data_IF_720116300249
#
_entry.id   IF_720116300249
#
_cell.length_a   1.000
_cell.length_b   1.000
_cell.length_c   1.000
_cell.angle_alpha   90.00
_cell.angle_beta   90.00
_cell.angle_gamma   90.00
#
_symmetry.space_group_name_H-M   'P 1'
#
loop_
_entity.id
_entity.type
_entity.pdbx_description
1 polymer ?
#
# COMPACT_ATOMS: atom_id res chain seq x y z
N UNK A 1 -1.46 -40.06 -22.67
CA UNK A 1 -2.82 -40.27 -22.42
C UNK A 1 -3.53 -38.92 -21.93
N UNK A 2 -4.05 -38.37 -22.00
CA UNK A 2 -4.68 -36.93 -21.27
C UNK A 2 -4.10 -36.10 -20.06
N UNK A 3 -3.53 -35.20 -20.58
CA UNK A 3 -3.47 -34.25 -19.25
C UNK A 3 -4.70 -33.24 -18.97
N UNK A 4 -5.51 -34.00 -18.19
CA UNK A 4 -6.78 -33.70 -17.57
C UNK A 4 -6.80 -32.64 -17.68
N UNK A 5 -7.17 -31.65 -17.91
CA UNK A 5 -7.32 -29.51 -18.12
C UNK A 5 -8.35 -29.73 -16.52
N UNK A 6 -7.71 -29.41 -15.60
CA UNK A 6 -8.51 -29.06 -14.28
C UNK A 6 -8.90 -27.59 -14.98
N UNK A 7 -10.15 -27.93 -14.96
CA UNK A 7 -11.17 -26.83 -15.61
C UNK A 7 -11.74 -26.09 -14.12
N UNK A 8 -11.39 -25.08 -13.19
CA UNK A 8 -11.76 -24.45 -12.47
C UNK A 8 -13.18 -23.66 -12.70
N UNK A 9 -14.14 -24.56 -11.48
CA UNK A 9 -15.76 -24.28 -11.94
C UNK A 9 -15.71 -22.99 -10.96
N UNK A 10 -16.70 -21.88 -11.24
CA UNK A 10 -16.81 -20.99 -10.10
C UNK A 10 -18.34 -21.39 -10.50
N UNK A 11 -19.42 -20.46 -8.98
CA UNK A 11 -20.58 -21.27 -8.50
C UNK A 11 -21.37 -20.24 -9.06
N UNK A 12 -22.72 -20.24 -9.57
CA UNK A 12 -23.90 -19.52 -10.14
C UNK A 12 -23.81 -18.47 -9.16
N UNK A 13 -23.86 -18.49 -7.93
CA UNK A 13 -24.07 -16.73 -6.90
C UNK A 13 -22.53 -16.01 -7.15
N UNK A 14 -21.30 -16.63 -7.06
CA UNK A 14 -20.18 -15.80 -7.52
C UNK A 14 -20.56 -14.65 -9.12
N UNK A 15 -20.98 -15.26 -9.85
CA UNK A 15 -21.53 -14.51 -11.07
C UNK A 15 -22.61 -13.44 -10.69
N UNK A 16 -23.25 -14.20 -9.80
CA UNK A 16 -24.74 -13.31 -9.44
C UNK A 16 -24.21 -12.24 -8.54
N UNK A 17 -23.16 -12.27 -7.89
CA UNK A 17 -22.55 -11.22 -6.68
C UNK A 17 -21.92 -9.87 -7.61
N UNK A 18 -21.38 -10.35 -8.99
CA UNK A 18 -20.38 -9.49 -9.70
C UNK A 18 -21.65 -8.76 -10.56
N UNK A 19 -22.76 -9.49 -11.31
CA UNK A 19 -23.54 -8.81 -12.25
C UNK A 19 -24.58 -8.17 -10.98
N UNK A 20 -24.77 -8.25 -9.86
CA UNK A 20 -25.60 -7.25 -9.42
C UNK A 20 -24.79 -5.89 -8.72
N UNK A 21 -23.62 -6.31 -8.31
CA UNK A 21 -22.46 -5.16 -7.84
C UNK A 21 -22.78 -4.10 -9.37
N UNK A 22 -22.45 -4.68 -10.80
CA UNK A 22 -22.33 -3.77 -11.40
C UNK A 22 -23.79 -3.42 -12.20
N UNK A 23 -24.76 -3.60 -12.03
CA UNK A 23 -26.35 -3.08 -12.22
C UNK A 23 -26.48 -2.18 -10.96
N UNK A 24 -26.05 -2.56 -10.16
CA UNK A 24 -26.41 -1.29 -8.83
C UNK A 24 -25.12 -0.62 -8.59
N UNK A 25 -23.95 -0.43 -9.07
CA UNK A 25 -22.91 -0.08 -9.12
C UNK A 25 -23.30 1.85 -9.08
N UNK A 26 -23.38 2.62 -8.01
CA UNK A 26 -23.74 4.38 -8.21
C UNK A 26 -22.44 5.05 -8.18
N UNK A 27 -22.34 6.13 -8.55
CA UNK A 27 -20.90 6.80 -8.94
C UNK A 27 -20.30 7.36 -7.30
N UNK A 28 -19.30 7.00 -7.64
CA UNK A 28 -18.52 7.23 -6.15
C UNK A 28 -17.74 8.68 -5.95
N UNK A 29 -18.30 9.17 -4.93
CA UNK A 29 -18.30 10.45 -4.68
C UNK A 29 -16.30 10.43 -4.37
N UNK A 30 -16.03 9.48 -3.68
CA UNK A 30 -14.57 9.09 -3.17
C UNK A 30 -13.22 10.39 -3.01
N UNK A 31 -13.98 10.96 -4.74
CA UNK A 31 -12.10 11.52 -5.13
C UNK A 31 -12.81 13.11 -5.58
N UNK A 32 -13.89 13.31 -4.75
CA UNK A 32 -14.61 14.87 -5.34
C UNK A 32 -13.29 15.52 -4.35
N UNK A 33 -13.63 15.53 -3.30
CA UNK A 33 -12.33 16.30 -2.60
C UNK A 33 -11.40 16.74 -3.17
N UNK A 34 -10.61 15.92 -3.70
CA UNK A 34 -9.44 16.04 -4.47
C UNK A 34 -9.31 16.65 -5.60
N UNK A 35 -10.65 16.59 -6.37
CA UNK A 35 -11.10 17.12 -7.43
C UNK A 35 -11.31 18.91 -7.03
N UNK A 36 -11.89 19.14 -5.53
CA UNK A 36 -11.79 20.10 -5.19
C UNK A 36 -10.49 21.08 -4.79
N UNK A 37 -9.63 20.45 -5.02
CA UNK A 37 -8.02 21.30 -4.00
C UNK A 37 -7.72 22.52 -4.46
N UNK A 38 -8.43 22.47 -6.33
CA UNK A 38 -7.80 23.75 -6.91
C UNK A 38 -8.81 24.92 -6.51
N UNK A 39 -10.00 24.66 -6.35
CA UNK A 39 -11.02 25.61 -5.67
C UNK A 39 -10.65 26.01 -4.33
N UNK A 40 -9.98 25.03 -3.46
CA UNK A 40 -9.27 25.40 -2.37
C UNK A 40 -8.43 26.39 -1.72
N UNK A 41 -7.54 25.93 -2.99
CA UNK A 41 -5.92 26.57 -3.70
C UNK A 41 -6.71 28.05 -3.68
N UNK A 42 -7.11 28.50 -4.59
CA UNK A 42 -7.65 29.38 -5.37
C UNK A 42 -8.41 30.59 -4.24
N UNK A 43 -9.39 29.83 -3.05
CA UNK A 43 -9.69 30.44 -2.01
C UNK A 43 -8.53 30.48 -0.84
N UNK A 44 -7.93 29.84 -0.74
CA UNK A 44 -6.34 30.45 -0.05
C UNK A 44 -5.83 31.41 -0.18
N UNK A 45 -6.01 31.42 -1.87
CA UNK A 45 -4.92 32.51 -2.12
C UNK A 45 -5.07 33.71 -2.14
N UNK A 46 -6.53 34.17 -2.17
CA UNK A 46 -7.32 35.70 -1.37
C UNK A 46 -6.97 35.80 -0.44
N UNK A 47 -6.80 34.93 0.76
CA UNK A 47 -7.27 35.05 2.04
C UNK A 47 -5.83 35.09 3.54
N UNK A 48 -4.96 33.88 2.34
CA UNK A 48 -3.38 34.09 2.72
C UNK A 48 -2.46 35.51 3.03
N UNK A 49 -1.81 35.79 3.87
CA UNK A 49 -0.60 36.91 3.61
C UNK A 49 0.19 36.96 2.58
N UNK A 50 0.41 38.32 1.80
CA UNK A 50 1.71 38.01 0.44
C UNK A 50 2.56 37.17 0.88
N UNK A 51 3.06 37.07 1.86
CA UNK A 51 4.57 35.84 2.10
C UNK A 51 4.51 34.92 2.13
N UNK A 52 3.41 34.57 2.18
CA UNK A 52 2.92 32.64 1.58
C UNK A 52 2.43 32.39 0.02
N UNK A 53 1.78 33.63 -0.49
CA UNK A 53 1.14 33.29 -2.08
C UNK A 53 2.14 32.63 -2.30
N UNK A 54 3.69 32.70 -3.10
CA UNK A 54 4.71 32.39 -3.53
C UNK A 54 4.70 30.07 -2.82
N UNK A 55 4.27 30.23 -1.73
CA UNK A 55 4.77 28.59 -1.40
C UNK A 55 2.90 27.85 -1.91
N UNK A 56 1.88 28.83 -1.75
CA UNK A 56 0.49 28.53 -2.26
C UNK A 56 0.67 28.22 -4.06
N UNK A 57 1.72 29.42 -4.52
CA UNK A 57 1.58 29.24 -5.83
C UNK A 57 1.88 27.74 -6.22
N UNK A 58 3.42 27.51 -5.91
CA UNK A 58 3.99 25.81 -5.59
C UNK A 58 2.97 24.70 -5.45
N UNK A 59 2.02 24.60 -4.48
CA UNK A 59 1.40 24.03 -4.29
C UNK A 59 0.44 23.98 -5.26
N UNK A 60 -0.38 24.51 -5.87
CA UNK A 60 -0.90 24.88 -7.32
C UNK A 60 -0.29 24.36 -8.37
N UNK A 61 0.94 24.73 -8.82
CA UNK A 61 1.91 24.01 -9.90
C UNK A 61 2.11 22.14 -9.50
N UNK A 62 2.12 22.40 -8.03
CA UNK A 62 2.48 20.51 -7.76
C UNK A 62 1.25 19.73 -8.26
N UNK A 63 -0.13 20.66 -7.67
CA UNK A 63 -1.07 19.86 -7.55
C UNK A 63 -1.53 19.83 -9.28
N UNK A 64 -1.37 20.91 -9.90
CA UNK A 64 -1.83 20.59 -11.10
C UNK A 64 -0.65 19.70 -12.41
N UNK A 65 0.41 19.35 -12.17
CA UNK A 65 1.04 18.67 -12.59
C UNK A 65 0.99 17.20 -11.98
N UNK A 66 0.48 17.08 -10.67
CA UNK A 66 0.14 15.73 -10.28
C UNK A 66 -0.99 15.38 -11.10
N UNK A 67 -2.42 16.48 -11.33
CA UNK A 67 -3.98 15.76 -11.44
C UNK A 67 -3.03 15.00 -12.77
N UNK A 68 -2.18 15.64 -14.01
CA UNK A 68 -2.67 15.89 -15.15
C UNK A 68 -2.26 14.20 -15.00
N UNK A 69 -0.98 13.74 -14.85
CA UNK A 69 -0.11 12.40 -14.67
C UNK A 69 -1.30 11.37 -13.91
N UNK A 70 -2.38 11.84 -12.47
CA UNK A 70 -3.05 11.01 -12.08
C UNK A 70 -4.07 10.03 -12.97
N UNK A 71 -4.92 11.44 -14.32
CA UNK A 71 -5.74 11.52 -14.80
C UNK A 71 -5.20 10.58 -16.00
N UNK A 72 -4.01 10.47 -16.70
CA UNK A 72 -3.62 9.60 -17.51
C UNK A 72 -3.31 8.37 -17.07
N UNK A 73 -2.72 8.42 -15.93
CA UNK A 73 -2.66 6.59 -15.47
C UNK A 73 -4.03 6.31 -15.17
N UNK A 74 -5.06 7.05 -14.28
CA UNK A 74 -6.03 6.80 -14.02
C UNK A 74 -6.81 5.74 -15.35
N UNK A 75 -6.59 6.75 -16.52
CA UNK A 75 -7.40 6.14 -17.75
C UNK A 75 -6.70 5.07 -18.60
N UNK A 76 -5.46 4.52 -18.36
CA UNK A 76 -4.61 3.64 -19.08
C UNK A 76 -5.08 2.13 -17.39
N UNK A 77 -5.45 2.77 -16.09
CA UNK A 77 -5.44 1.24 -15.57
C UNK A 77 -7.01 0.47 -15.46
N UNK A 78 -8.07 2.05 -16.07
CA UNK A 78 -9.54 1.92 -16.09
C UNK A 78 -9.58 0.70 -17.18
N UNK A 79 -8.61 1.29 -18.32
CA UNK A 79 -8.52 0.38 -19.53
C UNK A 79 -8.06 -0.97 -19.31
N UNK A 80 -6.70 -1.61 -18.53
CA UNK A 80 -6.31 -2.44 -18.35
C UNK A 80 -7.55 -3.25 -17.24
N UNK A 81 -7.94 -2.78 -16.07
CA UNK A 81 -8.93 -3.26 -15.38
C UNK A 81 -10.26 -3.57 -15.77
N UNK A 82 -10.77 -2.95 -17.30
CA UNK A 82 -11.61 -3.21 -18.07
C UNK A 82 -11.62 -4.02 -18.46
N UNK A 83 -10.62 -4.98 -19.68
CA UNK A 83 -10.19 -6.02 -19.92
C UNK A 83 -10.36 -6.70 -18.74
N UNK A 84 -9.48 -6.70 -17.75
CA UNK A 84 -9.54 -7.63 -16.58
C UNK A 84 -11.18 -8.11 -16.24
N UNK A 85 -12.18 -7.44 -15.90
CA UNK A 85 -13.32 -7.63 -15.58
C UNK A 85 -13.80 -8.37 -16.67
N UNK A 86 -13.91 -7.65 -17.98
CA UNK A 86 -14.93 -8.46 -18.70
C UNK A 86 -14.31 -10.09 -19.18
N UNK A 87 -12.83 -10.13 -18.85
CA UNK A 87 -12.02 -11.37 -19.12
C UNK A 87 -12.35 -12.12 -17.71
N UNK A 88 -12.24 -12.00 -16.28
CA UNK A 88 -12.79 -12.21 -15.69
C UNK A 88 -14.10 -13.18 -15.51
N UNK A 89 -15.12 -12.09 -15.68
CA UNK A 89 -16.38 -12.69 -16.32
C UNK A 89 -16.80 -13.48 -16.72
N UNK A 90 -16.16 -12.94 -18.49
CA UNK A 90 -16.25 -14.77 -19.55
C UNK A 90 -15.55 -15.90 -18.43
N UNK A 91 -14.66 -15.79 -17.97
CA UNK A 91 -14.14 -17.65 -17.29
C UNK A 91 -15.06 -17.80 -15.94
N UNK A 92 -15.47 -16.87 -15.68
CA UNK A 92 -16.34 -17.20 -14.39
C UNK A 92 -17.85 -18.32 -15.36
N UNK A 93 -18.50 -17.68 -16.22
CA UNK A 93 -18.91 -18.63 -17.08
C UNK A 93 -18.63 -20.13 -17.39
N UNK A 94 -17.66 -19.99 -18.22
CA UNK A 94 -16.59 -21.61 -18.70
C UNK A 94 -16.03 -22.22 -17.85
N UNK A 95 -15.49 -21.71 -16.74
CA UNK A 95 -14.60 -22.05 -16.36
C UNK A 95 -12.82 -21.86 -16.62
N UNK A 96 -11.97 -21.28 -15.66
CA UNK A 96 -10.84 -21.20 -15.86
C UNK A 96 -10.04 -22.58 -16.54
N UNK A 97 -9.20 -21.75 -17.77
CA UNK A 97 -7.99 -22.65 -18.06
C UNK A 97 -6.62 -22.13 -18.21
N UNK A 98 -5.75 -22.52 -18.17
CA UNK A 98 -4.40 -22.62 -18.28
C UNK A 98 -4.23 -21.08 -18.92
N UNK A 99 -4.10 -20.75 -20.36
CA UNK A 99 -3.97 -19.85 -20.96
C UNK A 99 -5.11 -18.93 -20.40
N UNK A 100 -6.37 -18.68 -20.06
CA UNK A 100 -7.24 -17.60 -19.24
C UNK A 100 -6.38 -17.13 -18.13
N UNK A 101 -5.95 -17.95 -17.08
CA UNK A 101 -4.85 -17.80 -15.75
C UNK A 101 -3.42 -16.93 -16.60
N UNK A 102 -3.36 -17.17 -17.42
CA UNK A 102 -1.81 -16.55 -17.88
C UNK A 102 -2.28 -14.91 -18.88
N UNK A 103 -3.45 -14.91 -18.84
CA UNK A 103 -3.67 -13.51 -19.78
C UNK A 103 -4.20 -12.74 -18.55
N UNK A 104 -4.91 -13.64 -17.46
CA UNK A 104 -5.39 -12.06 -16.30
C UNK A 104 -3.91 -12.26 -15.30
N UNK A 105 -2.81 -12.92 -15.21
CA UNK A 105 -1.50 -12.51 -14.89
C UNK A 105 -1.02 -11.60 -15.47
N UNK A 106 -0.65 -11.68 -16.95
CA UNK A 106 -0.23 -10.62 -17.86
C UNK A 106 -1.04 -9.18 -17.32
N UNK A 107 -2.39 -8.75 -17.44
CA UNK A 107 -2.81 -8.04 -16.77
C UNK A 107 -2.76 -7.36 -15.93
N UNK A 108 -2.19 -7.97 -14.68
CA UNK A 108 -1.75 -7.58 -13.51
C UNK A 108 -0.09 -7.02 -13.76
N UNK A 109 0.47 -7.36 -14.38
CA UNK A 109 2.07 -6.77 -15.12
C UNK A 109 1.69 -5.67 -15.59
N UNK A 110 0.53 -4.84 -16.41
CA UNK A 110 0.32 -4.10 -17.46
C UNK A 110 -0.53 -2.78 -16.27
N UNK A 111 -0.96 -3.42 -14.73
CA UNK A 111 -1.25 -2.03 -14.07
C UNK A 111 0.00 -1.10 -14.06
N UNK A 112 -0.47 0.10 -14.00
CA UNK A 112 0.14 1.25 -14.00
C UNK A 112 0.56 2.08 -12.51
N UNK A 113 1.44 0.84 -12.00
CA UNK A 113 1.64 1.48 -10.41
C UNK A 113 2.48 2.93 -10.50
N UNK A 114 3.22 3.59 -11.34
CA UNK A 114 3.61 4.28 -11.20
C UNK A 114 2.64 6.02 -10.82
N UNK A 115 1.29 5.47 -11.09
CA UNK A 115 0.49 6.81 -10.14
C UNK A 115 0.90 6.60 -8.99
N UNK A 116 1.12 5.44 -8.28
CA UNK A 116 1.08 5.43 -6.48
C UNK A 116 2.42 6.34 -6.14
N UNK A 117 3.37 6.15 -6.72
CA UNK A 117 4.88 6.68 -6.98
C UNK A 117 4.53 8.50 -7.44
N UNK A 118 3.77 8.80 -8.27
CA UNK A 118 3.69 10.40 -8.38
C UNK A 118 2.44 10.79 -7.13
N UNK A 119 1.82 9.99 -6.68
CA UNK A 119 0.77 10.38 -5.64
C UNK A 119 1.58 10.01 -4.52
N UNK A 120 2.21 9.41 -3.76
CA UNK A 120 3.19 9.92 -2.46
C UNK A 120 4.44 11.22 -2.83
N UNK A 121 4.89 11.73 -3.97
CA UNK A 121 5.51 12.65 -4.28
C UNK A 121 4.77 13.80 -3.80
N UNK A 122 4.00 13.86 -4.40
CA UNK A 122 2.89 14.96 -4.43
C UNK A 122 2.19 15.20 -2.72
N UNK A 123 2.07 13.72 -2.69
CA UNK A 123 1.64 14.32 -1.08
C UNK A 123 2.50 15.28 0.05
N UNK A 124 3.63 14.46 -0.39
CA UNK A 124 5.11 14.62 0.65
C UNK A 124 5.41 16.40 -0.04
N UNK A 125 5.38 16.57 -1.31
CA UNK A 125 5.68 18.23 -1.65
C UNK A 125 4.64 19.39 -0.86
N UNK A 126 3.48 18.78 -1.37
CA UNK A 126 2.17 19.41 -0.45
C UNK A 126 2.31 19.32 0.85
N UNK A 127 2.42 18.31 1.30
CA UNK A 127 3.04 18.21 2.98
C UNK A 127 4.39 19.35 3.17
N UNK A 128 5.47 19.30 2.26
CA UNK A 128 6.34 20.72 3.15
C UNK A 128 5.76 22.04 2.41
N UNK A 129 5.16 22.14 1.48
CA UNK A 129 4.80 23.43 1.16
C UNK A 129 3.71 23.69 2.36
N UNK A 130 2.76 22.78 2.73
CA UNK A 130 1.45 23.56 3.84
C UNK A 130 2.61 23.39 5.40
N UNK A 131 3.46 22.56 5.85
CA UNK A 131 4.18 23.27 6.81
C UNK A 131 5.04 24.27 6.53
N UNK A 132 5.62 25.25 5.55
CA UNK A 132 6.34 26.42 5.25
C UNK A 132 4.89 26.83 5.03
N UNK A 133 4.11 27.24 4.75
CA UNK A 133 3.02 28.03 4.64
C UNK A 133 2.73 28.17 6.33
N UNK A 134 2.48 27.32 6.89
CA UNK A 134 2.53 27.39 8.57
C UNK A 134 3.68 28.56 9.03
N UNK A 135 4.86 27.59 8.92
CA UNK A 135 6.27 28.06 9.68
C UNK A 135 6.17 29.83 9.16
N UNK A 136 6.15 30.06 8.14
CA UNK A 136 5.78 31.77 8.07
C UNK A 136 4.79 32.29 8.34
N UNK A 137 3.24 31.85 8.79
CA UNK A 137 2.02 32.25 9.55
C UNK A 137 2.77 32.44 10.97
N UNK A 138 3.58 31.51 11.61
CA UNK A 138 3.89 31.75 13.12
C UNK A 138 4.72 32.57 12.89
N UNK A 139 6.14 32.42 11.95
CA UNK A 139 6.84 33.62 11.91
C UNK A 139 6.28 35.16 12.32
N UNK A 140 5.63 35.17 11.32
CA UNK A 140 4.56 36.32 11.33
C UNK A 140 4.16 36.63 12.71
N UNK A 141 3.37 35.62 13.49
CA UNK A 141 2.67 35.71 14.93
C UNK A 141 4.05 36.06 16.17
N UNK A 142 5.07 35.22 15.58
CA UNK A 142 5.78 34.90 17.17
C UNK A 142 6.86 36.22 16.53
N UNK A 143 7.43 36.37 15.86
CA UNK A 143 8.55 37.26 15.35
C UNK A 143 10.15 36.17 15.12
N UNK A 144 11.41 37.16 15.41
CA UNK A 144 12.52 36.26 15.21
C UNK A 144 12.72 35.12 16.17
N UNK A 145 12.29 35.23 17.66
CA UNK A 145 12.10 34.25 18.29
C UNK A 145 12.58 32.41 18.01
N UNK A 146 11.15 32.25 16.84
CA UNK A 146 10.83 31.23 16.70
C UNK A 146 11.44 30.46 15.57
N UNK A 147 12.26 31.26 14.65
CA UNK A 147 12.71 31.22 13.52
C UNK A 147 14.04 30.18 13.81
N UNK A 148 14.50 30.28 14.76
CA UNK A 148 15.79 29.15 15.17
C UNK A 148 15.16 27.93 15.59
N UNK A 149 13.68 27.62 16.10
CA UNK A 149 13.03 26.25 16.65
C UNK A 149 12.60 25.74 15.10
N UNK A 150 11.95 26.61 14.20
CA UNK A 150 11.27 26.14 12.58
C UNK A 150 12.89 25.75 12.36
N UNK A 151 14.09 26.11 11.94
CA UNK A 151 14.73 25.73 11.27
C UNK A 151 15.44 24.28 12.11
N UNK A 152 15.39 24.22 13.16
CA UNK A 152 16.05 23.14 14.04
C UNK A 152 14.91 22.25 13.57
N UNK A 153 13.57 22.10 13.56
CA UNK A 153 12.20 21.51 13.31
C UNK A 153 12.68 21.01 11.80
N UNK A 154 13.02 21.66 11.11
CA UNK A 154 13.17 20.99 9.63
C UNK A 154 14.43 20.05 9.34
N UNK A 155 15.77 20.49 10.31
CA UNK A 155 17.09 19.66 10.41
C UNK A 155 16.32 18.16 10.93
N UNK A 156 15.75 17.94 12.01
CA UNK A 156 15.20 16.96 13.19
C UNK A 156 14.33 16.28 12.22
N UNK A 157 13.46 16.96 11.56
CA UNK A 157 12.40 16.33 10.02
C UNK A 157 12.96 15.15 9.27
N UNK A 158 14.32 16.25 8.64
CA UNK A 158 14.61 15.61 7.59
C UNK A 158 15.63 14.49 8.12
N UNK A 159 16.39 14.26 9.65
CA UNK A 159 17.01 13.23 9.56
C UNK A 159 16.34 12.29 10.51
N UNK A 160 14.80 12.43 10.67
CA UNK A 160 13.98 11.59 11.35
C UNK A 160 13.60 10.76 10.29
N UNK A 161 13.25 11.69 9.54
CA UNK A 161 12.50 10.89 7.37
C UNK A 161 14.04 9.93 6.91
N UNK A 162 14.99 10.58 6.83
CA UNK A 162 15.90 9.67 6.65
C UNK A 162 16.04 8.28 7.57
N UNK A 163 16.32 8.69 8.47
CA UNK A 163 16.90 7.31 9.75
C UNK A 163 15.26 6.21 9.90
N UNK A 164 14.15 6.92 9.44
CA UNK A 164 13.05 6.39 9.22
C UNK A 164 12.84 5.26 7.94
N UNK A 165 13.48 5.55 6.75
CA UNK A 165 14.28 4.82 5.73
C UNK A 165 15.12 3.45 5.95
N UNK A 166 15.90 4.14 6.51
CA UNK A 166 17.10 3.21 6.96
C UNK A 166 16.91 1.96 7.67
N UNK A 167 15.79 1.97 8.96
CA UNK A 167 15.27 1.39 9.52
C UNK A 167 14.43 0.41 9.45
N UNK A 168 13.52 1.05 8.23
CA UNK A 168 12.67 0.43 7.27
C UNK A 168 12.86 -0.41 6.37
N UNK A 169 14.38 -0.38 6.23
CA UNK A 169 15.35 -1.19 4.76
C UNK A 169 15.67 -2.31 5.61
N UNK A 170 16.20 -2.03 7.10
CA UNK A 170 16.88 -2.78 8.04
C UNK A 170 16.00 -4.01 8.21
N UNK A 171 14.51 -3.38 9.04
CA UNK A 171 13.80 -4.25 9.14
C UNK A 171 13.01 -5.00 8.08
N UNK A 172 12.89 -4.91 6.47
CA UNK A 172 12.95 -5.55 5.86
C UNK A 172 14.07 -6.87 5.15
N UNK A 173 14.94 -5.89 5.35
CA UNK A 173 16.40 -7.37 5.54
C UNK A 173 16.50 -8.44 6.43
N UNK A 174 15.43 -7.72 7.80
CA UNK A 174 15.87 -8.86 8.93
C UNK A 174 14.70 -10.05 8.83
N UNK A 175 13.56 -9.10 7.77
CA UNK A 175 12.21 -10.46 8.16
C UNK A 175 12.32 -11.26 6.89
N UNK A 176 13.11 -10.50 5.91
CA UNK A 176 13.79 -11.27 4.53
C UNK A 176 14.53 -12.64 4.71
N UNK A 177 15.27 -12.02 5.37
CA UNK A 177 16.45 -13.29 6.51
C UNK A 177 15.73 -14.29 7.35
N UNK A 178 14.81 -13.81 8.67
CA UNK A 178 14.09 -14.53 8.87
C UNK A 178 12.86 -15.38 8.17
N UNK A 179 12.16 -14.76 7.36
CA UNK A 179 11.31 -16.09 6.27
C UNK A 179 12.55 -16.82 5.41
N UNK A 180 13.61 -16.51 5.26
CA UNK A 180 14.70 -18.03 4.20
C UNK A 180 14.61 -18.76 5.39
N UNK A 181 14.92 -18.49 6.62
CA UNK A 181 15.33 -19.40 7.78
C UNK A 181 13.63 -20.30 7.73
N UNK A 182 12.99 -19.87 8.13
CA UNK A 182 11.70 -20.75 8.39
C UNK A 182 11.54 -21.46 7.57
N UNK A 183 11.51 -21.48 6.00
CA UNK A 183 11.41 -21.82 4.48
C UNK A 183 12.29 -23.05 4.65
N UNK A 184 13.94 -22.83 4.91
CA UNK A 184 14.79 -23.32 4.93
C UNK A 184 14.68 -24.81 6.28
N UNK A 185 14.00 -24.60 7.33
CA UNK A 185 14.10 -24.89 8.67
C UNK A 185 12.63 -26.42 8.06
N UNK A 186 11.41 -25.47 7.98
CA UNK A 186 10.83 -26.47 7.26
C UNK A 186 11.08 -27.36 6.13
N UNK A 187 12.41 -26.99 5.00
CA UNK A 187 12.27 -27.99 3.78
C UNK A 187 13.07 -29.17 4.43
N UNK A 188 13.97 -28.56 5.02
CA UNK A 188 14.94 -29.56 6.42
C UNK A 188 13.73 -30.78 6.61
N UNK A 189 13.37 -30.36 7.77
CA UNK A 189 12.55 -30.81 8.08
C UNK A 189 11.42 -32.18 7.32
N UNK A 190 11.15 -31.12 6.28
CA UNK A 190 10.37 -32.54 5.73
C UNK A 190 11.36 -33.17 4.69
N UNK A 191 12.43 -32.98 4.28
CA UNK A 191 13.08 -33.86 3.52
C UNK A 191 14.23 -34.92 4.77
N UNK A 192 14.06 -34.30 5.96
CA UNK A 192 14.28 -35.32 7.23
C UNK A 192 13.51 -36.62 6.99
N UNK A 193 12.04 -36.27 7.17
CA UNK A 193 10.82 -37.09 7.29
C UNK A 193 10.99 -37.61 5.64
N UNK A 194 10.80 -37.22 4.61
CA UNK A 194 10.92 -38.41 3.36
C UNK A 194 12.12 -38.96 3.60
N UNK A 195 13.19 -39.05 4.08
CA UNK A 195 13.82 -39.86 4.11
C UNK A 195 13.49 -41.28 4.51
N UNK A 196 12.33 -41.45 5.50
CA UNK A 196 11.68 -42.01 6.57
C UNK A 196 10.15 -42.60 5.59
N UNK A 197 9.66 -41.76 4.69
CA UNK A 197 8.34 -41.94 4.25
C UNK A 197 8.16 -41.04 3.04
N UNK A 198 9.01 -40.69 2.49
CA UNK A 198 9.00 -40.00 0.63
C UNK A 198 7.80 -39.39 0.23
N UNK A 199 6.93 -40.84 -0.26
CA UNK A 199 5.39 -40.39 -0.63
C UNK A 199 4.60 -39.47 0.18
N UNK A 200 4.53 -40.17 1.89
CA UNK A 200 3.55 -39.09 3.00
C UNK A 200 3.98 -37.87 3.25
N UNK A 201 5.32 -37.67 3.05
CA UNK A 201 5.95 -36.33 2.90
C UNK A 201 5.41 -35.55 2.60
N UNK A 202 5.82 -35.87 0.93
CA UNK A 202 4.56 -35.10 -0.20
C UNK A 202 3.58 -34.63 -0.15
N UNK A 203 2.54 -35.68 0.40
CA UNK A 203 0.97 -35.44 0.70
C UNK A 203 0.97 -34.38 1.83
N UNK A 204 2.20 -35.26 3.12
CA UNK A 204 1.91 -33.56 4.00
C UNK A 204 2.53 -32.18 3.45
N UNK A 205 3.40 -32.40 2.82
CA UNK A 205 4.04 -30.92 1.89
C UNK A 205 2.12 -30.06 1.22
N UNK A 206 2.05 -31.02 0.66
CA UNK A 206 0.77 -30.96 -0.22
C UNK A 206 -0.37 -30.33 1.06
N UNK A 207 -0.58 -30.69 1.67
CA UNK A 207 -1.53 -30.66 3.01
C UNK A 207 -0.78 -29.36 3.56
N UNK A 208 0.13 -28.77 3.77
CA UNK A 208 0.78 -27.88 4.44
C UNK A 208 0.46 -26.25 3.36
N UNK A 209 0.43 -26.86 1.70
CA UNK A 209 0.28 -25.98 1.16
C UNK A 209 -0.96 -25.35 1.19
N UNK A 210 -1.98 -26.63 1.05
CA UNK A 210 -3.50 -25.86 1.26
C UNK A 210 -3.73 -25.04 2.53
N UNK A 211 -2.89 -25.61 3.37
CA UNK A 211 -3.41 -24.96 5.39
C UNK A 211 -2.91 -23.24 4.87
N UNK A 212 -1.95 -22.89 3.92
CA UNK A 212 -0.93 -21.92 4.38
C UNK A 212 -1.63 -21.18 3.16
N UNK A 213 -2.60 -21.50 2.38
CA UNK A 213 -3.38 -20.79 1.28
C UNK A 213 -4.62 -20.55 2.19
N UNK A 214 -4.91 -21.31 3.06
CA UNK A 214 -6.11 -20.91 4.05
C UNK A 214 -5.80 -19.67 4.40
N UNK A 215 -4.42 -19.50 5.19
CA UNK A 215 -4.17 -18.24 6.07
C UNK A 215 -3.95 -16.80 4.97
N UNK A 216 -4.19 -16.82 3.61
CA UNK A 216 -4.06 -15.76 3.02
C UNK A 216 -5.14 -14.67 3.67
N UNK A 217 -6.43 -15.46 3.66
CA UNK A 217 -7.21 -14.44 4.34
C UNK A 217 -7.53 -13.91 5.46
N UNK A 218 -6.98 -14.36 6.87
CA UNK A 218 -6.42 -13.79 7.48
C UNK A 218 -5.22 -12.91 7.66
N UNK A 219 -4.28 -12.81 7.05
CA UNK A 219 -3.52 -11.92 6.54
C UNK A 219 -3.96 -10.67 5.76
N UNK A 220 -4.82 -10.86 5.20
CA UNK A 220 -6.04 -9.95 4.48
C UNK A 220 -6.54 -9.40 4.97
N UNK A 221 -7.19 -9.72 6.22
CA UNK A 221 -8.21 -9.13 7.02
C UNK A 221 -7.67 -8.33 7.89
N UNK A 222 -6.13 -8.51 8.54
CA UNK A 222 -5.23 -8.19 9.01
C UNK A 222 -4.42 -6.61 8.41
N UNK A 223 -4.20 -6.82 7.29
CA UNK A 223 -4.18 -5.91 5.99
C UNK A 223 -5.16 -5.09 6.31
N UNK A 224 -6.40 -5.52 6.09
CA UNK A 224 -7.71 -4.50 5.85
C UNK A 224 -7.80 -3.32 7.26
N UNK A 225 -8.02 -4.93 8.38
CA UNK A 225 -8.30 -4.15 9.90
C UNK A 225 -6.98 -3.13 10.39
N UNK A 226 -5.54 -3.51 9.70
CA UNK A 226 -4.85 -2.68 9.70
C UNK A 226 -4.85 -1.08 9.25
N UNK A 227 -5.71 -1.01 7.59
CA UNK A 227 -6.20 0.00 6.54
C UNK A 227 -7.19 0.81 7.64
N UNK A 228 -7.97 0.04 7.86
CA UNK A 228 -9.32 0.31 8.58
C UNK A 228 -9.11 1.36 9.66
N UNK A 229 -8.35 0.79 10.96
CA UNK A 229 -7.81 1.19 11.69
C UNK A 229 -6.83 2.14 11.55
N UNK A 230 -6.01 2.39 10.81
CA UNK A 230 -4.74 3.30 10.65
C UNK A 230 -6.05 4.56 9.41
N UNK A 231 -7.12 4.62 9.03
CA UNK A 231 -8.31 5.22 8.26
C UNK A 231 -8.36 6.03 9.41
N UNK A 232 -9.14 5.35 10.66
CA UNK A 232 -9.60 6.08 11.58
C UNK A 232 -8.10 6.78 12.63
N UNK A 233 -7.18 6.31 12.52
CA UNK A 233 -6.21 7.27 13.52
C UNK A 233 -4.93 7.85 12.08
N UNK A 234 -5.08 7.76 10.86
CA UNK A 234 -4.31 8.63 10.39
C UNK A 234 -5.29 9.57 10.10
N UNK A 235 -6.18 10.03 10.62
CA UNK A 235 -6.91 11.49 10.83
C UNK A 235 -5.90 12.35 11.71
N UNK A 236 -5.43 11.81 12.22
CA UNK A 236 -4.59 12.86 13.05
C UNK A 236 -2.64 12.51 12.21
N UNK A 237 -2.14 11.41 11.55
CA UNK A 237 -1.09 10.86 11.00
C UNK A 237 0.06 11.74 10.25
N UNK A 238 -0.61 12.02 9.27
CA UNK A 238 0.63 12.50 7.81
C UNK A 238 0.74 13.13 7.50
N UNK A 239 -0.08 14.45 7.57
CA UNK A 239 0.09 15.84 6.85
C UNK A 239 0.32 16.84 7.74
N UNK A 240 0.48 16.80 9.17
CA UNK A 240 0.17 18.16 9.91
C UNK A 240 0.40 18.18 11.26
N UNK A 241 1.88 17.35 11.54
CA UNK A 241 1.84 17.02 12.97
C UNK A 241 2.94 18.05 14.38
N UNK A 242 2.54 19.09 13.98
CA UNK A 242 2.71 20.46 14.47
C UNK A 242 1.41 20.83 15.26
N UNK A 243 0.17 20.22 14.71
CA UNK A 243 -1.02 20.80 15.04
C UNK A 243 -2.09 19.79 15.77
N UNK A 244 -2.38 18.58 14.78
CA UNK A 244 -2.99 17.84 15.21
C UNK A 244 -2.24 16.84 16.07
N UNK A 245 -2.55 16.42 17.00
CA UNK A 245 -1.46 15.66 18.48
C UNK A 245 -2.11 14.49 18.49
N UNK A 246 -0.41 13.84 18.77
CA UNK A 246 -0.83 12.45 19.10
C UNK A 246 -0.31 11.27 18.02
N UNK A 247 1.28 11.38 18.01
CA UNK A 247 1.72 10.63 17.08
C UNK A 247 2.31 8.78 17.29
N UNK A 248 1.19 7.89 17.02
CA UNK A 248 1.49 6.65 16.74
C UNK A 248 2.22 6.62 15.11
N UNK A 249 3.02 5.83 15.25
CA UNK A 249 3.63 5.22 13.44
C UNK A 249 3.52 3.58 13.79
N UNK A 250 1.83 3.50 13.45
CA UNK A 250 1.58 1.76 13.08
C UNK A 250 2.17 1.57 11.47
N UNK A 251 3.19 1.09 11.30
CA UNK A 251 3.70 0.14 10.82
C UNK A 251 3.03 -1.21 9.94
N UNK A 252 2.09 -1.35 10.71
CA UNK A 252 1.33 -2.59 10.93
C UNK A 252 0.51 -3.05 9.81
N UNK A 253 -0.05 -2.27 8.60
CA UNK A 253 -0.66 -2.10 7.48
C UNK A 253 0.78 -2.68 6.29
N UNK A 254 2.04 -1.64 6.55
CA UNK A 254 3.22 -2.57 5.59
C UNK A 254 3.68 -3.88 6.15
N UNK A 255 3.84 -3.81 7.16
CA UNK A 255 4.62 -5.37 8.14
C UNK A 255 3.43 -6.53 7.86
N UNK A 256 2.29 -6.10 7.91
CA UNK A 256 1.06 -7.36 7.61
C UNK A 256 1.26 -7.34 6.16
N UNK A 257 0.70 -6.41 4.95
CA UNK A 257 1.33 -7.23 3.84
C UNK A 257 2.70 -7.59 3.66
N UNK A 258 3.38 -7.19 4.26
CA UNK A 258 5.11 -7.91 3.50
C UNK A 258 4.93 -9.63 4.12
N UNK A 259 3.91 -9.26 5.31
CA UNK A 259 4.27 -10.75 5.88
C UNK A 259 2.83 -11.84 4.77
N UNK A 260 1.97 -10.85 4.21
CA UNK A 260 0.94 -11.48 3.29
C UNK A 260 2.51 -11.89 1.99
N UNK A 261 2.86 -11.14 1.53
CA UNK A 261 3.93 -11.24 0.54
C UNK A 261 4.99 -12.60 1.09
N UNK A 262 5.27 -12.56 2.11
CA UNK A 262 6.22 -13.80 2.80
C UNK A 262 5.49 -14.54 2.74
N UNK A 263 4.06 -15.16 3.01
CA UNK A 263 3.51 -16.08 3.24
C UNK A 263 3.55 -16.87 1.58
N UNK A 264 2.98 -16.01 0.41
CA UNK A 264 2.71 -16.17 -0.79
C UNK A 264 3.91 -16.56 -1.39
N UNK A 265 5.53 -15.92 -1.18
CA UNK A 265 6.63 -16.60 -1.34
C UNK A 265 7.08 -18.16 -1.15
N UNK A 266 6.76 -17.81 0.03
CA UNK A 266 6.40 -19.52 0.88
C UNK A 266 6.00 -20.27 0.15
N UNK A 267 4.34 -20.27 -0.29
CA UNK A 267 3.74 -20.74 -0.93
C UNK A 267 3.94 -21.52 -1.93
N UNK A 268 4.83 -20.65 -3.23
CA UNK A 268 5.41 -21.08 -4.19
C UNK A 268 6.53 -21.44 -4.08
N UNK A 269 7.62 -21.29 -3.35
CA UNK A 269 8.53 -22.08 -3.00
C UNK A 269 8.79 -23.40 -2.61
N UNK A 270 6.96 -23.77 -1.84
CA UNK A 270 6.87 -25.45 -1.56
C UNK A 270 6.14 -26.25 -2.68
N UNK A 271 5.66 -24.93 -3.25
CA UNK A 271 4.77 -25.70 -5.07
C UNK A 271 5.69 -26.22 -6.20
N UNK A 272 6.92 -25.47 -5.86
CA UNK A 272 8.39 -25.85 -6.57
C UNK A 272 8.90 -26.92 -6.17
N UNK A 273 8.97 -27.24 -5.04
CA UNK A 273 9.35 -28.18 -4.11
C UNK A 273 8.65 -29.44 -4.63
N UNK A 274 7.39 -29.86 -4.50
CA UNK A 274 6.41 -30.54 -4.49
C UNK A 274 6.48 -30.92 -6.10
N UNK A 275 6.75 -29.87 -7.02
CA UNK A 275 6.44 -30.38 -8.78
C UNK A 275 8.35 -31.03 -8.98
N UNK A 276 9.57 -30.21 -8.33
CA UNK A 276 10.54 -31.19 -8.64
C UNK A 276 11.24 -32.33 -7.73
N UNK A 277 9.82 -33.21 -7.14
CA UNK A 277 10.24 -33.96 -5.78
C UNK A 277 10.87 -35.02 -6.12
N UNK A 278 10.64 -35.72 -7.21
CA UNK A 278 11.42 -37.06 -7.65
C UNK A 278 12.68 -37.01 -8.51
N UNK A 279 13.42 -35.74 -8.37
CA UNK A 279 14.57 -35.12 -9.15
C UNK A 279 15.65 -34.78 -7.61
N UNK A 280 15.13 -34.72 -6.84
CA UNK A 280 15.55 -34.04 -5.54
C UNK A 280 17.12 -35.62 -4.93
N UNK A 281 18.21 -35.02 -4.55
CA UNK A 281 19.19 -35.91 -3.74
C UNK A 281 18.32 -35.08 -2.02
N UNK A 282 17.98 -36.17 -1.62
CA UNK A 282 17.35 -35.50 -0.29
C UNK A 282 18.41 -35.47 0.75
N UNK A 283 19.70 -36.57 0.57
CA UNK A 283 20.61 -36.67 1.68
C UNK A 283 21.57 -35.06 1.14
N UNK A 284 22.13 -34.88 0.11
CA UNK A 284 22.71 -33.80 -0.64
C UNK A 284 21.89 -32.54 -0.15
N UNK A 285 20.72 -32.54 -0.39
CA UNK A 285 19.93 -30.93 -0.46
C UNK A 285 20.14 -30.80 1.22
N UNK A 286 19.86 -31.83 2.18
CA UNK A 286 19.45 -31.62 3.62
C UNK A 286 21.17 -31.10 4.08
N UNK A 287 22.34 -31.56 3.49
CA UNK A 287 23.68 -30.77 3.58
C UNK A 287 23.69 -29.41 3.64
N UNK A 288 23.28 -29.63 2.28
CA UNK A 288 23.50 -27.38 1.57
C UNK A 288 22.17 -26.85 2.30
N UNK A 289 21.06 -27.51 2.87
CA UNK A 289 20.47 -26.38 3.81
C UNK A 289 20.82 -26.58 5.23
N UNK A 290 21.68 -26.93 5.79
CA UNK A 290 22.40 -26.77 6.90
C UNK A 290 23.53 -25.79 6.90
N UNK A 291 24.25 -26.34 5.59
CA UNK A 291 25.22 -25.15 4.73
C UNK A 291 24.45 -23.68 4.87
N UNK A 292 23.53 -23.46 4.14
CA UNK A 292 22.76 -22.23 4.02
C UNK A 292 21.83 -21.37 5.33
N UNK A 293 21.60 -22.24 6.15
CA UNK A 293 20.99 -22.12 7.55
C UNK A 293 22.31 -21.27 8.52
N UNK A 294 23.40 -22.03 8.27
CA UNK A 294 24.58 -21.97 9.12
C UNK A 294 25.08 -19.84 8.64
N UNK A 295 24.82 -19.77 7.28
CA UNK A 295 24.92 -18.69 6.83
C UNK A 295 24.02 -17.21 7.48
N UNK A 296 22.87 -18.06 6.87
CA UNK A 296 21.32 -17.17 7.34
C UNK A 296 21.46 -16.59 8.77
N UNK A 297 21.52 -17.91 9.84
CA UNK A 297 21.76 -17.44 10.89
C UNK A 297 22.67 -16.59 11.53
N UNK A 298 24.14 -16.48 11.29
CA UNK A 298 25.06 -15.63 10.94
C UNK A 298 24.98 -14.17 10.80
N UNK A 299 24.01 -14.04 9.51
CA UNK A 299 23.87 -12.63 9.30
C UNK A 299 22.65 -12.53 10.33
N UNK A 300 21.36 -13.46 10.92
CA UNK A 300 20.78 -12.87 11.48
C UNK A 300 20.75 -11.67 12.60
N UNK A 301 22.11 -12.61 13.18
CA UNK A 301 23.06 -11.84 13.96
C UNK A 301 23.32 -10.41 14.14
N UNK A 302 24.17 -10.26 12.94
CA UNK A 302 24.65 -8.79 12.48
C UNK A 302 22.82 -8.53 11.84
N UNK A 303 22.22 -8.48 11.41
CA UNK A 303 20.71 -7.59 10.85
C UNK A 303 20.24 -6.99 12.14
N UNK A 304 19.87 -8.10 13.45
CA UNK A 304 19.71 -7.35 14.64
C UNK A 304 20.29 -6.17 15.13
N UNK A 305 21.79 -6.64 15.31
CA UNK A 305 22.41 -5.55 15.84
C UNK A 305 22.90 -4.38 15.34
N UNK A 306 22.74 -4.64 13.89
CA UNK A 306 22.34 -3.39 12.90
C UNK A 306 21.04 -2.44 13.08
N UNK A 307 20.01 -3.42 13.19
CA UNK A 307 18.49 -2.54 13.10
C UNK A 307 18.64 -2.08 14.50
N UNK A 308 18.84 -2.54 15.47
CA UNK A 308 18.95 -1.37 17.18
C UNK A 308 20.02 -0.50 17.08
N UNK A 309 21.17 -0.49 16.59
CA UNK A 309 22.26 0.73 16.31
C UNK A 309 20.66 1.44 15.80
N UNK A 310 20.49 1.55 14.48
CA UNK A 310 19.56 2.25 13.97
C UNK A 310 18.52 3.07 14.63
N UNK A 311 17.67 2.01 15.37
CA UNK A 311 16.47 2.10 16.30
C UNK A 311 17.02 3.33 17.45
N UNK A 312 18.15 3.16 17.68
CA UNK A 312 18.40 3.60 19.14
C UNK A 312 18.85 5.42 18.45
N UNK A 313 19.27 5.28 17.53
CA UNK A 313 19.77 6.50 16.61
C UNK A 313 18.46 7.80 16.33
N UNK A 314 17.51 6.36 16.13
CA UNK A 314 15.69 7.17 15.34
C UNK A 314 15.42 7.36 16.40
N UNK A 315 15.19 7.00 17.81
CA UNK A 315 14.81 6.91 19.13
C UNK A 315 15.50 8.16 19.58
N UNK A 316 16.58 8.62 19.40
CA UNK A 316 17.11 9.62 19.75
C UNK A 316 16.56 10.64 19.18
N UNK A 317 17.05 11.40 18.12
CA UNK A 317 16.41 11.72 16.72
C UNK A 317 14.90 12.64 17.06
N UNK A 318 13.92 11.32 17.36
CA UNK A 318 12.22 11.11 17.35
C UNK A 318 12.37 12.17 19.18
N UNK A 319 13.21 11.98 20.00
CA UNK A 319 12.64 12.66 21.21
C UNK A 319 13.39 13.85 21.07
N UNK A 320 14.14 14.30 20.38
CA UNK A 320 14.92 15.71 19.79
C UNK A 320 13.51 16.50 19.08
N UNK A 321 13.06 15.89 18.23
CA UNK A 321 12.08 16.45 17.27
C UNK A 321 10.85 16.62 18.04
N UNK A 322 10.47 15.91 18.90
CA UNK A 322 9.11 16.28 19.63
C UNK A 322 9.28 17.30 20.75
N UNK A 323 10.61 17.36 21.33
CA UNK A 323 10.77 18.29 22.52
C UNK A 323 10.90 19.38 21.50
N UNK A 324 11.30 19.80 20.26
CA UNK A 324 11.34 20.74 19.40
C UNK A 324 9.92 21.24 19.24
N UNK A 325 9.04 20.02 18.57
CA UNK A 325 7.45 20.88 18.45
C UNK A 325 7.01 21.20 19.77
N UNK A 326 7.53 20.79 20.70
CA UNK A 326 6.50 20.96 22.17
C UNK A 326 6.55 22.44 22.81
N UNK A 327 8.27 22.95 22.53
CA UNK A 327 8.41 24.05 22.89
C UNK A 327 8.05 25.53 21.69
N UNK A 328 7.90 25.54 20.10
CA UNK A 328 7.00 25.50 19.17
C UNK A 328 5.09 25.58 19.90
N UNK A 329 5.37 24.51 20.15
CA UNK A 329 3.45 24.80 20.61
C UNK A 329 3.29 25.43 21.86
N UNK A 330 4.28 25.75 22.86
CA UNK A 330 4.06 26.32 23.48
C UNK A 330 4.05 27.79 23.74
N UNK A 331 5.07 28.25 22.57
CA UNK A 331 5.19 29.80 21.76
C UNK A 331 3.67 30.35 21.08
N UNK A 332 3.26 29.11 20.33
CA UNK A 332 2.31 28.96 19.73
C UNK A 332 0.94 29.39 20.61
N UNK A 333 0.50 29.34 21.64
CA UNK A 333 -0.43 28.80 22.67
C UNK A 333 -0.51 30.21 23.32
N UNK A 334 0.79 30.37 23.70
CA UNK A 334 1.09 32.01 24.71
C UNK A 334 1.16 33.01 23.59
N UNK A 335 1.37 33.51 22.50
CA UNK A 335 1.59 34.44 21.60
C UNK A 335 -0.29 34.56 20.81
N UNK A 336 -0.86 33.11 20.56
CA UNK A 336 -2.27 33.53 20.34
C UNK A 336 -1.99 33.29 18.24
N UNK A 337 -2.75 33.10 18.08
CA UNK A 337 -2.59 33.34 16.20
C UNK A 337 -3.13 34.80 15.63
N UNK A 338 -2.56 35.27 14.74
CA UNK A 338 -2.71 36.35 14.28
C UNK A 338 -3.98 36.75 13.02
N UNK A 339 -3.90 35.53 12.48
CA UNK A 339 -5.18 35.25 11.47
C UNK A 339 -5.82 33.96 11.77
N UNK A 340 -7.09 34.08 12.31
CA UNK A 340 -7.72 32.50 12.18
C UNK A 340 -8.49 31.97 11.10
N UNK A 341 -8.36 33.09 10.32
CA UNK A 341 -9.49 32.22 9.06
C UNK A 341 -8.25 31.92 8.11
N UNK A 342 -6.97 32.63 8.22
CA UNK A 342 -5.33 32.28 7.48
C UNK A 342 -5.35 30.29 7.97
N UNK A 343 -5.50 30.04 9.14
CA UNK A 343 -4.95 29.14 10.07
C UNK A 343 -6.39 27.80 9.16
N UNK A 344 -7.64 28.02 9.42
CA UNK A 344 -8.69 27.46 8.92
C UNK A 344 -8.52 26.97 7.05
N UNK A 345 -8.03 28.22 6.52
CA UNK A 345 -7.59 27.84 5.51
C UNK A 345 -6.55 26.75 4.60
N UNK A 346 -5.52 26.79 5.77
CA UNK A 346 -4.68 25.56 6.01
C UNK A 346 -5.50 24.24 5.96
N UNK A 347 -5.80 24.11 7.19
CA UNK A 347 -6.60 23.35 7.42
C UNK A 347 -7.77 22.62 6.57
N UNK A 348 -8.16 23.69 5.86
CA UNK A 348 -8.94 22.62 4.55
C UNK A 348 -8.37 22.40 3.41
N UNK A 349 -7.00 23.16 3.25
CA UNK A 349 -5.91 22.27 2.44
C UNK A 349 -5.83 21.11 2.70
N UNK A 350 -5.34 20.92 4.03
CA UNK A 350 -4.85 20.34 4.76
C UNK A 350 -5.37 18.89 4.64
N UNK A 351 -7.31 19.00 5.00
CA UNK A 351 -7.91 17.94 4.79
C UNK A 351 -8.15 17.51 3.10
N UNK A 352 -8.09 18.24 2.25
CA UNK A 352 -8.19 18.07 1.03
C UNK A 352 -7.33 17.40 0.78
N UNK A 353 -5.90 17.72 0.64
CA UNK A 353 -4.77 16.92 0.14
C UNK A 353 -5.06 15.25 0.84
N UNK A 354 -5.26 15.08 1.98
CA UNK A 354 -5.92 14.07 2.94
C UNK A 354 -6.28 12.51 2.76
N UNK A 355 -7.54 13.76 2.19
CA UNK A 355 -8.80 12.55 1.76
C UNK A 355 -8.58 11.76 0.46
N UNK A 356 -7.55 13.29 -0.49
CA UNK A 356 -7.72 13.06 -1.99
C UNK A 356 -6.67 11.94 -1.86
N UNK A 357 -5.31 11.48 -1.19
CA UNK A 357 -3.97 10.58 -1.10
C UNK A 357 -4.64 9.48 -0.29
N UNK A 358 -5.36 9.06 0.44
CA UNK A 358 -6.26 7.75 1.29
C UNK A 358 -6.81 7.32 0.01
N UNK A 359 -8.02 7.81 -0.51
CA UNK A 359 -8.65 7.19 -1.32
C UNK A 359 -7.90 6.57 -2.72
N UNK A 360 -7.27 7.00 -3.21
CA UNK A 360 -6.28 6.77 -4.10
C UNK A 360 -5.49 5.66 -3.85
N UNK A 361 -4.55 5.51 -2.58
CA UNK A 361 -3.71 4.82 -2.34
C UNK A 361 -4.56 3.50 -1.76
N UNK A 362 -5.46 3.91 -1.14
CA UNK A 362 -6.75 2.62 -0.71
C UNK A 362 -7.10 1.77 -1.19
N UNK A 363 -7.59 2.48 -2.92
CA UNK A 363 -8.62 1.62 -3.89
C UNK A 363 -7.41 1.00 -4.65
N UNK A 364 -6.24 1.68 -5.09
CA UNK A 364 -4.75 1.37 -6.08
C UNK A 364 -4.17 -0.24 -5.39
N UNK A 365 -4.05 0.34 -3.60
CA UNK A 365 -3.35 -0.77 -2.73
C UNK A 365 -3.73 -1.87 -2.73
N UNK A 366 -4.97 -2.14 -2.59
CA UNK A 366 -6.08 -3.14 -2.10
C UNK A 366 -6.49 -3.85 -4.17
N UNK A 367 -6.58 -3.10 -5.10
CA UNK A 367 -6.26 -3.69 -6.46
C UNK A 367 -4.96 -4.87 -6.33
N UNK A 368 -4.16 -3.90 -6.40
CA UNK A 368 -2.93 -4.84 -6.38
C UNK A 368 -2.73 -5.88 -5.98
N UNK A 369 -3.33 -5.89 -4.49
CA UNK A 369 -2.83 -6.95 -3.74
C UNK A 369 -3.92 -8.42 -4.17
N UNK A 370 -4.86 -8.34 -4.53
CA UNK A 370 -5.73 -9.21 -5.20
C UNK A 370 -5.28 -9.54 -6.66
N UNK A 371 -5.18 -8.85 -7.74
CA UNK A 371 -4.40 -9.51 -8.87
C UNK A 371 -3.25 -10.75 -8.49
N UNK A 372 -2.36 -9.76 -7.66
CA UNK A 372 -1.00 -10.85 -7.06
C UNK A 372 -1.38 -12.33 -6.94
N UNK A 373 -2.83 -11.96 -5.93
CA UNK A 373 -3.56 -13.30 -5.16
C UNK A 373 -3.72 -14.26 -6.10
N UNK A 374 -4.81 -14.00 -7.03
CA UNK A 374 -5.28 -14.92 -8.14
C UNK A 374 -3.96 -15.73 -8.86
N UNK A 375 -2.93 -15.35 -9.03
CA UNK A 375 -1.93 -15.94 -9.34
C UNK A 375 -1.59 -17.37 -8.31
N UNK A 376 -1.75 -17.03 -7.35
CA UNK A 376 -1.81 -18.31 -6.37
C UNK A 376 -2.99 -19.24 -5.36
N UNK A 377 -4.10 -18.52 -5.68
CA UNK A 377 -5.71 -18.53 -5.40
C UNK A 377 -6.24 -18.23 -6.23
N UNK A 378 -7.55 -19.55 -6.91
CA UNK A 378 -8.18 -18.82 -8.04
C UNK A 378 -9.56 -18.18 -7.73
N UNK A 379 -9.58 -18.55 -6.32
CA UNK A 379 -11.09 -17.88 -5.32
C UNK A 379 -10.73 -17.00 -5.39
N UNK A 380 -9.90 -16.16 -5.00
CA UNK A 380 -9.62 -14.70 -5.45
C UNK A 380 -10.10 -13.98 -6.38
N UNK A 381 -10.56 -14.31 -7.52
CA UNK A 381 -11.16 -14.00 -8.66
C UNK A 381 -12.38 -13.14 -8.55
N UNK A 382 -13.23 -13.43 -7.46
CA UNK A 382 -13.90 -12.81 -7.55
C UNK A 382 -14.00 -11.13 -6.60
N UNK A 383 -12.75 -11.42 -5.83
CA UNK A 383 -12.88 -10.38 -5.16
C UNK A 383 -12.27 -9.02 -5.66
N UNK A 384 -10.76 -9.87 -6.42
CA UNK A 384 -10.40 -8.91 -7.20
C UNK A 384 -11.42 -7.73 -8.19
N UNK A 385 -12.27 -8.88 -8.98
CA UNK A 385 -13.39 -8.34 -9.94
C UNK A 385 -14.26 -7.11 -9.06
N UNK A 386 -14.46 -7.38 -8.15
CA UNK A 386 -15.28 -5.96 -7.09
C UNK A 386 -14.76 -5.02 -6.48
N UNK A 387 -13.46 -5.35 -6.42
CA UNK A 387 -12.22 -4.35 -6.08
C UNK A 387 -11.85 -3.22 -7.75
N UNK A 388 -11.69 -4.02 -8.31
CA UNK A 388 -11.44 -3.43 -10.55
C UNK A 388 -12.92 -2.73 -10.54
N UNK A 389 -14.04 -3.04 -10.04
CA UNK A 389 -15.48 -2.32 -10.41
C UNK A 389 -15.81 -1.52 -9.41
N UNK A 390 -14.71 -1.13 -8.46
CA UNK A 390 -14.84 0.00 -7.24
C UNK A 390 -13.60 1.03 -8.12
N UNK A 391 -12.40 0.60 -8.26
CA UNK A 391 -11.77 1.79 -8.96
C UNK A 391 -11.92 2.15 -10.01
N UNK A 392 -12.88 1.73 -10.83
CA UNK A 392 -13.26 1.89 -11.98
C UNK A 392 -14.18 3.36 -12.06
N UNK A 393 -15.13 2.82 -10.95
CA UNK A 393 -16.43 3.44 -10.52
C UNK A 393 -15.67 4.80 -9.68
N UNK A 394 -14.80 4.48 -9.12
CA UNK A 394 -14.45 5.66 -8.59
C UNK A 394 -13.51 7.08 -9.63
N UNK A 395 -12.90 6.36 -10.57
CA UNK A 395 -12.42 6.89 -11.36
C UNK A 395 -13.09 7.75 -12.48
N UNK A 396 -14.48 6.96 -12.52
CA UNK A 396 -15.53 7.35 -13.67
C UNK A 396 -16.06 8.34 -13.58
N UNK A 397 -16.50 8.52 -11.87
CA UNK A 397 -17.07 9.94 -11.28
C UNK A 397 -15.91 10.82 -11.03
N UNK A 398 -14.57 10.80 -11.00
CA UNK A 398 -13.16 11.44 -10.82
C UNK A 398 -13.09 12.43 -12.56
N UNK A 399 -12.95 11.37 -13.72
CA UNK A 399 -12.81 11.73 -14.78
C UNK A 399 -13.94 11.91 -15.64
N UNK A 400 -14.87 11.78 -15.07
CA UNK A 400 -15.99 11.80 -15.83
C UNK A 400 -16.44 10.83 -16.90
N UNK A 401 -15.54 9.77 -16.97
CA UNK A 401 -15.96 8.94 -18.43
C UNK A 401 -17.04 7.50 -17.67
N UNK A 402 -17.18 7.25 -18.90
CA UNK A 402 -18.35 6.08 -18.98
C UNK A 402 -18.03 4.46 -18.66
N UNK A 403 -16.76 4.28 -18.61
CA UNK A 403 -16.11 3.09 -18.54
C UNK A 403 -17.02 1.70 -17.98
N UNK A 404 -17.95 2.12 -16.48
CA UNK A 404 -18.93 0.78 -16.51
C UNK A 404 -19.72 1.11 -17.03
N UNK A 405 -20.75 2.09 -17.95
CA UNK A 405 -21.48 1.57 -18.58
C UNK A 405 -21.13 1.09 -19.83
N UNK A 406 -19.93 1.13 -20.64
CA UNK A 406 -18.65 0.48 -21.60
C UNK A 406 -18.72 -1.26 -20.70
N UNK A 407 -18.57 -0.90 -19.87
CA UNK A 407 -18.24 -2.73 -19.48
C UNK A 407 -20.03 -3.47 -19.39
N UNK A 408 -21.42 -2.69 -18.96
CA UNK A 408 -22.43 -3.59 -18.79
C UNK A 408 -22.79 -3.46 -20.47
N UNK A 409 -22.57 -2.48 -21.27
CA UNK A 409 -22.89 -2.81 -22.59
C UNK A 409 -22.33 -4.13 -23.21
N UNK A 410 -20.99 -4.35 -23.31
CA UNK A 410 -20.03 -5.19 -23.37
C UNK A 410 -20.33 -6.50 -22.65
N UNK A 411 -20.78 -6.81 -21.43
CA UNK A 411 -21.51 -7.83 -21.01
C UNK A 411 -23.16 -8.15 -21.04
N UNK A 412 -23.55 -7.21 -21.86
CA UNK A 412 -25.22 -7.53 -22.40
C UNK A 412 -26.06 -7.31 -20.37
N UNK A 413 -25.19 -6.68 -19.76
CA UNK A 413 -25.97 -6.34 -18.95
C UNK A 413 -27.04 -5.38 -18.67
N UNK A 414 -27.09 -4.72 -19.98
CA UNK A 414 -28.06 -3.28 -20.08
C UNK A 414 -28.23 -3.18 -21.02
#
# INVERSE_FOLDING_TARGET
MANERQMVVFEADEQAKITKMIKELHPDSTLIAFNNISNIIKKATGKLPKTVIPIVQQLCNSYSKTTITIKLGFADSCAVLSKFVIKSYCVMQRGMNKDDRKVLIALEKQLNTNIINNLDAFVESSRSELVQIHSELLREAVGAGIAKLLKKKDELESDLLRRLEELTNKASECGTNQGKIESLLFEKQSFEKALANSMGTKEETTAEIVRLKGQILDYEDKVQQHRDTCSEERGSLWIFSWKVRDVHIDNGERIARENLNRLIGRIRDLEQIVHNWSDIDLGQRISDIAAELTIYDAKKIQLENDYMLLKNLYDQVEKNFYATIEEIDKISRSTGTIDVESMKMVDELCLAVQSGQESIVSAYGKMRTHLQVIDVDEDFLVSSVLDALQLINMTDAYMGTTKIQNIKQVLALE
#
